data_IF_189658930861
#
_entry.id   IF_189658930861
#
_cell.length_a   1.000
_cell.length_b   1.000
_cell.length_c   1.000
_cell.angle_alpha   90.00
_cell.angle_beta   90.00
_cell.angle_gamma   90.00
#
_symmetry.space_group_name_H-M   'P 1'
#
loop_
_entity.id
_entity.type
_entity.pdbx_description
1 polymer ?
#
# COMPACT_ATOMS: atom_id res chain seq x y z
N UNK A 1 26.38 -46.87 -14.83
CA UNK A 1 25.59 -46.39 -13.59
C UNK A 1 27.02 -45.34 -12.72
N UNK A 2 26.69 -43.62 -12.92
CA UNK A 2 27.26 -42.78 -12.43
C UNK A 2 26.23 -41.58 -12.80
N UNK A 3 26.17 -41.56 -11.32
CA UNK A 3 25.81 -39.96 -11.03
C UNK A 3 25.59 -38.72 -11.40
N UNK A 4 25.22 -37.88 -12.47
CA UNK A 4 25.21 -36.56 -12.47
C UNK A 4 24.62 -35.33 -10.92
N UNK A 5 25.21 -34.81 -10.55
CA UNK A 5 25.19 -33.99 -9.80
C UNK A 5 24.11 -32.43 -10.23
N UNK A 6 23.71 -31.68 -9.92
CA UNK A 6 22.82 -30.46 -9.90
C UNK A 6 23.50 -29.10 -9.90
N UNK A 7 23.69 -28.74 -10.75
CA UNK A 7 23.97 -27.29 -10.82
C UNK A 7 22.92 -26.24 -11.55
N UNK A 8 22.21 -25.61 -10.28
CA UNK A 8 21.41 -24.68 -10.80
C UNK A 8 22.27 -23.03 -11.24
N UNK A 9 22.28 -22.87 -12.07
CA UNK A 9 22.56 -21.16 -11.95
C UNK A 9 21.62 -20.11 -12.26
N UNK A 10 21.51 -19.61 -11.37
CA UNK A 10 21.18 -18.27 -11.51
C UNK A 10 21.55 -17.22 -12.18
N UNK A 11 21.25 -16.53 -12.87
CA UNK A 11 21.72 -15.57 -14.25
C UNK A 11 20.55 -14.64 -14.34
N UNK A 12 20.44 -13.71 -13.61
CA UNK A 12 21.28 -11.92 -13.89
C UNK A 12 20.05 -11.36 -14.79
N UNK A 13 18.61 -10.43 -14.25
CA UNK A 13 18.28 -9.41 -15.09
C UNK A 13 19.72 -8.45 -15.07
N UNK A 14 20.53 -8.29 -16.12
CA UNK A 14 21.00 -7.77 -17.32
C UNK A 14 21.10 -7.53 -18.16
N UNK A 15 19.69 -7.07 -18.77
CA UNK A 15 20.12 -6.57 -20.28
C UNK A 15 19.18 -5.51 -20.41
N UNK A 16 19.21 -4.18 -20.42
CA UNK A 16 18.73 -3.37 -21.36
C UNK A 16 19.40 -2.10 -21.01
N UNK A 17 20.47 -1.37 -21.65
CA UNK A 17 21.36 -0.51 -21.71
C UNK A 17 21.85 -0.20 -23.79
N UNK A 18 21.32 0.82 -23.78
CA UNK A 18 21.25 1.94 -24.85
C UNK A 18 20.47 2.11 -26.08
N UNK A 19 19.86 3.11 -25.93
CA UNK A 19 19.80 4.45 -27.08
C UNK A 19 19.49 5.63 -26.52
N UNK A 20 20.50 6.77 -26.35
CA UNK A 20 20.80 8.04 -26.32
C UNK A 20 20.73 8.47 -27.61
N UNK A 21 19.66 9.69 -28.08
CA UNK A 21 20.40 10.95 -28.79
C UNK A 21 19.88 11.96 -28.00
N UNK A 22 20.75 13.35 -27.74
CA UNK A 22 20.50 14.44 -27.22
C UNK A 22 18.94 15.24 -27.59
N UNK A 23 19.15 16.06 -26.18
CA UNK A 23 19.03 17.40 -26.44
C UNK A 23 19.46 18.09 -24.92
N UNK A 24 20.12 19.22 -25.59
CA UNK A 24 20.75 19.30 -24.74
C UNK A 24 20.18 20.68 -23.88
N UNK A 25 20.97 20.74 -22.61
CA UNK A 25 20.80 22.19 -21.46
C UNK A 25 19.47 23.01 -21.19
N UNK A 26 19.20 22.85 -19.95
CA UNK A 26 19.13 24.08 -18.75
C UNK A 26 19.51 23.30 -17.31
N UNK A 27 20.33 23.98 -16.64
CA UNK A 27 20.40 23.52 -15.46
C UNK A 27 19.63 24.54 -14.82
N UNK A 28 18.80 24.39 -13.98
CA UNK A 28 17.73 25.09 -13.22
C UNK A 28 18.06 24.46 -11.74
N UNK A 29 18.59 25.38 -10.61
CA UNK A 29 18.48 25.06 -9.26
C UNK A 29 17.40 24.99 -8.65
N UNK A 30 16.48 23.80 -8.55
CA UNK A 30 15.38 24.17 -8.28
C UNK A 30 15.15 23.61 -6.11
N UNK A 31 15.04 25.31 -5.65
CA UNK A 31 14.31 24.67 -4.18
C UNK A 31 13.44 24.13 -4.38
N UNK A 32 13.00 22.84 -3.94
CA UNK A 32 11.75 22.30 -3.94
C UNK A 32 10.91 23.54 -3.02
N UNK A 33 9.61 23.93 -3.44
CA UNK A 33 8.64 24.43 -3.11
C UNK A 33 8.16 23.40 -2.33
N UNK A 34 7.96 23.85 -0.98
CA UNK A 34 7.06 22.57 -0.13
C UNK A 34 5.79 22.92 -0.62
N UNK A 35 5.13 21.89 -1.34
CA UNK A 35 3.79 21.93 -1.89
C UNK A 35 2.91 21.48 -0.66
N UNK A 36 2.01 22.73 -0.70
CA UNK A 36 1.03 23.17 -0.13
C UNK A 36 -0.03 21.59 1.06
N UNK A 37 0.16 21.34 1.97
CA UNK A 37 -0.34 20.31 2.54
C UNK A 37 -0.04 19.00 2.61
N UNK A 38 1.53 18.37 2.35
CA UNK A 38 2.28 17.50 2.49
C UNK A 38 3.17 17.97 3.57
N UNK A 39 3.06 16.45 4.22
CA UNK A 39 3.66 16.62 5.49
C UNK A 39 4.50 15.44 5.94
N UNK A 40 6.21 15.24 5.60
CA UNK A 40 6.59 14.19 6.11
C UNK A 40 6.96 14.26 7.46
N UNK A 41 6.79 12.69 7.85
CA UNK A 41 6.67 12.29 9.58
C UNK A 41 7.70 11.12 9.60
N UNK A 42 8.78 11.69 10.41
CA UNK A 42 10.37 10.69 9.78
C UNK A 42 9.81 9.72 11.05
N UNK A 43 10.52 8.56 11.50
CA UNK A 43 10.31 7.44 12.30
C UNK A 43 9.29 7.68 13.30
N UNK A 44 7.79 7.16 13.02
CA UNK A 44 6.59 7.39 13.44
C UNK A 44 6.77 6.20 14.14
N UNK A 45 6.26 5.47 15.16
CA UNK A 45 6.24 4.29 15.76
C UNK A 45 5.11 3.59 16.27
N UNK A 46 4.55 2.46 15.48
CA UNK A 46 3.75 1.92 15.54
C UNK A 46 3.64 1.00 16.77
N UNK A 47 3.39 -0.24 17.02
CA UNK A 47 2.85 -1.01 18.05
C UNK A 47 3.89 -1.16 19.30
N UNK A 48 4.90 -1.59 18.71
CA UNK A 48 6.19 -1.70 18.86
C UNK A 48 7.51 -0.70 19.07
N UNK A 49 7.90 -0.09 19.75
CA UNK A 49 8.26 0.89 19.98
C UNK A 49 9.83 0.77 18.79
N UNK A 50 10.11 -0.57 18.58
CA UNK A 50 11.62 -0.57 17.56
C UNK A 50 10.84 -0.76 16.23
N UNK A 51 9.59 -0.63 15.92
CA UNK A 51 9.13 -0.58 14.74
C UNK A 51 8.60 0.88 14.44
N UNK A 52 9.44 1.17 13.71
CA UNK A 52 9.11 2.71 12.61
C UNK A 52 8.89 2.40 11.81
N UNK A 53 8.17 3.69 11.34
CA UNK A 53 7.96 3.87 9.37
C UNK A 53 8.25 5.52 9.36
N UNK A 54 8.77 5.58 8.45
CA UNK A 54 8.38 7.44 7.85
C UNK A 54 7.56 7.22 6.96
N UNK A 55 6.05 8.05 7.41
CA UNK A 55 4.91 8.46 6.58
C UNK A 55 4.84 9.72 5.96
N UNK A 56 4.54 9.85 4.67
CA UNK A 56 3.82 11.11 4.21
C UNK A 56 2.44 11.34 4.36
N UNK A 57 2.11 12.36 4.95
CA UNK A 57 0.55 12.61 4.76
C UNK A 57 0.16 14.05 3.87
N UNK A 58 -0.84 13.71 3.22
CA UNK A 58 -1.17 14.76 2.56
C UNK A 58 -2.63 15.01 3.46
N UNK A 59 -2.69 16.39 3.75
CA UNK A 59 -4.06 16.78 3.99
C UNK A 59 -5.27 17.35 3.56
N UNK A 60 -6.32 16.82 3.27
CA UNK A 60 -7.44 17.23 2.68
C UNK A 60 -7.18 18.86 1.96
N UNK A 61 -7.00 19.40 0.56
CA UNK A 61 -7.19 20.63 0.58
C UNK A 61 -8.49 21.44 1.29
N UNK A 62 -8.36 22.47 2.29
CA UNK A 62 -9.36 22.90 2.55
C UNK A 62 -10.18 23.91 1.55
N UNK A 63 -11.28 23.71 1.50
CA UNK A 63 -12.24 24.08 0.64
C UNK A 63 -12.56 25.90 0.43
N UNK A 64 -11.18 26.85 0.65
CA UNK A 64 -11.25 28.25 0.67
C UNK A 64 -11.91 28.43 -0.42
N UNK A 65 -12.50 28.13 -0.82
CA UNK A 65 -14.12 29.54 -1.94
C UNK A 65 -15.08 27.94 -2.73
N UNK A 66 -16.17 28.27 -1.59
CA UNK A 66 -17.55 28.01 -2.23
C UNK A 66 -17.49 29.82 -1.10
N UNK A 67 -17.74 30.60 -2.16
CA UNK A 67 -18.60 32.05 -2.13
C UNK A 67 -20.21 31.62 -2.20
N UNK A 68 -20.59 32.00 -0.85
CA UNK A 68 -22.24 32.00 -0.73
C UNK A 68 -22.81 31.35 -1.63
N UNK A 69 -23.45 30.39 -0.83
CA UNK A 69 -24.89 30.10 -1.04
C UNK A 69 -25.79 29.28 0.77
N UNK A 70 -26.27 29.80 1.47
CA UNK A 70 -27.12 29.17 2.51
C UNK A 70 -27.88 28.28 2.46
N UNK A 71 -27.54 26.98 3.09
CA UNK A 71 -28.20 26.52 3.45
C UNK A 71 -27.73 25.17 4.27
N UNK A 72 -27.77 24.61 5.55
CA UNK A 72 -27.64 24.06 6.44
C UNK A 72 -27.12 22.38 6.13
N UNK A 73 -26.09 22.18 5.27
CA UNK A 73 -25.37 21.08 4.98
C UNK A 73 -24.23 20.65 5.89
N UNK A 74 -24.23 19.50 7.11
CA UNK A 74 -23.48 19.16 8.00
C UNK A 74 -22.19 19.24 7.10
N UNK A 75 -21.53 20.20 7.23
CA UNK A 75 -19.81 19.97 6.83
C UNK A 75 -19.54 18.93 7.95
N UNK A 76 -19.74 18.10 7.67
CA UNK A 76 -18.93 16.34 8.04
C UNK A 76 -17.34 16.94 8.20
N UNK A 77 -16.44 17.52 9.25
CA UNK A 77 -15.60 17.66 9.48
C UNK A 77 -14.73 16.23 8.99
N UNK A 78 -14.19 15.84 7.98
CA UNK A 78 -14.13 14.34 7.40
C UNK A 78 -13.19 13.87 8.38
N UNK A 79 -13.27 13.10 9.11
CA UNK A 79 -12.14 12.17 9.09
C UNK A 79 -12.20 10.94 8.19
N UNK A 80 -11.93 11.05 7.14
CA UNK A 80 -11.74 10.18 6.54
C UNK A 80 -10.78 9.95 6.11
N UNK A 81 -9.75 8.49 5.80
CA UNK A 81 -8.51 8.26 6.05
C UNK A 81 -8.31 7.22 4.91
N UNK A 82 -7.12 7.86 3.89
CA UNK A 82 -6.87 6.46 2.90
C UNK A 82 -5.30 6.39 3.41
N UNK A 83 -5.23 4.81 3.64
CA UNK A 83 -3.54 4.25 3.70
C UNK A 83 -3.24 3.56 2.47
N UNK A 84 -1.85 4.20 2.04
CA UNK A 84 -1.68 4.06 0.94
C UNK A 84 0.14 2.82 0.90
N UNK A 85 0.17 1.76 0.59
CA UNK A 85 1.63 1.04 0.58
C UNK A 85 2.21 1.00 -0.88
N UNK A 86 3.49 1.83 -1.07
CA UNK A 86 3.69 1.53 -2.14
C UNK A 86 5.03 0.32 -2.56
N UNK A 87 5.13 0.07 -3.82
CA UNK A 87 5.46 -1.09 -4.13
C UNK A 87 7.06 -0.81 -4.70
N UNK A 88 7.81 -1.75 -5.27
CA UNK A 88 9.51 -1.23 -5.83
C UNK A 88 9.44 -0.10 -6.35
N UNK A 89 10.82 0.36 -6.59
CA UNK A 89 11.54 1.29 -7.06
C UNK A 89 10.55 3.07 -6.53
N UNK A 90 9.41 2.73 -5.69
CA UNK A 90 8.97 3.89 -5.16
C UNK A 90 9.48 4.40 -3.74
N UNK A 91 9.80 5.60 -3.82
CA UNK A 91 10.94 6.47 -2.61
C UNK A 91 10.04 8.07 -2.48
N UNK A 92 10.68 8.34 -1.65
CA UNK A 92 10.66 10.09 -1.50
C UNK A 92 11.18 10.72 -2.95
N UNK A 93 11.23 11.57 -3.35
CA UNK A 93 11.21 11.98 -4.53
C UNK A 93 13.15 12.55 -4.51
N UNK A 94 13.27 12.87 -3.69
CA UNK A 94 14.82 13.30 -3.07
C UNK A 94 15.73 12.29 -3.08
N UNK A 95 15.08 11.14 -2.44
CA UNK A 95 16.00 10.07 -2.59
C UNK A 95 15.62 9.24 -3.55
N UNK A 96 14.27 8.76 -4.69
CA UNK A 96 15.10 8.50 -5.93
C UNK A 96 15.75 9.29 -6.80
N UNK A 97 16.11 10.55 -6.39
CA UNK A 97 16.80 11.08 -7.99
C UNK A 97 17.88 11.22 -7.79
N UNK A 98 18.63 10.51 -6.62
CA UNK A 98 19.97 10.32 -6.26
C UNK A 98 20.03 8.61 -7.35
N UNK A 99 19.24 7.80 -7.80
CA UNK A 99 19.73 6.82 -7.64
C UNK A 99 19.46 6.43 -9.66
N UNK A 100 20.38 6.09 -10.06
CA UNK A 100 20.07 5.85 -11.40
C UNK A 100 19.07 5.15 -12.39
N UNK A 101 19.07 4.39 -11.10
CA UNK A 101 17.53 3.05 -11.66
C UNK A 101 16.30 3.48 -11.78
N UNK A 102 15.84 4.87 -10.64
CA UNK A 102 14.91 5.39 -10.03
C UNK A 102 14.25 6.42 -10.82
N UNK A 103 15.47 7.20 -11.32
CA UNK A 103 15.46 8.47 -12.33
C UNK A 103 13.97 9.07 -13.37
N UNK A 104 14.08 7.36 -14.15
CA UNK A 104 12.97 7.41 -14.89
C UNK A 104 12.09 7.21 -14.73
N UNK A 105 11.56 6.54 -13.04
CA UNK A 105 10.38 6.82 -12.42
C UNK A 105 10.26 7.79 -10.97
N UNK A 106 10.89 9.18 -11.15
CA UNK A 106 9.94 9.92 -10.43
C UNK A 106 8.81 10.59 -10.84
N UNK A 107 7.87 10.32 -11.65
CA UNK A 107 6.80 10.54 -11.65
C UNK A 107 5.66 10.16 -10.69
N UNK A 108 6.53 8.66 -10.34
CA UNK A 108 5.96 7.58 -9.04
C UNK A 108 6.48 7.68 -7.62
N UNK A 109 6.93 8.96 -7.40
CA UNK A 109 7.54 9.38 -5.99
C UNK A 109 6.60 9.49 -5.14
N UNK A 110 6.39 9.35 -4.05
CA UNK A 110 5.87 8.96 -2.91
C UNK A 110 4.80 10.30 -2.82
N UNK A 111 5.30 11.28 -3.42
CA UNK A 111 4.84 12.81 -3.38
C UNK A 111 3.84 12.92 -4.38
N UNK A 112 4.50 12.07 -5.73
CA UNK A 112 3.31 12.36 -6.85
C UNK A 112 2.00 11.28 -6.47
N UNK A 113 2.68 10.47 -5.84
CA UNK A 113 1.51 9.37 -5.76
C UNK A 113 0.23 10.05 -4.67
N UNK A 114 0.48 10.54 -3.32
CA UNK A 114 -0.15 11.15 -2.92
C UNK A 114 -1.06 12.21 -3.34
N UNK A 115 -0.64 13.25 -4.21
CA UNK A 115 -1.06 13.67 -4.92
C UNK A 115 -2.75 13.38 -5.53
N UNK A 116 -1.82 12.51 -6.49
CA UNK A 116 -2.72 11.32 -7.17
C UNK A 116 -3.79 10.79 -6.27
N UNK A 117 -3.76 10.14 -5.23
CA UNK A 117 -4.81 9.43 -4.48
C UNK A 117 -5.70 10.80 -3.92
N UNK A 118 -4.89 12.38 -3.84
CA UNK A 118 -5.20 12.94 -3.27
C UNK A 118 -6.75 13.37 -3.90
N UNK A 119 -6.78 13.60 -5.42
CA UNK A 119 -7.69 13.50 -6.59
C UNK A 119 -8.75 12.36 -6.58
N UNK A 120 -8.00 11.52 -6.46
CA UNK A 120 -9.09 10.47 -6.24
C UNK A 120 -9.86 9.92 -4.86
N UNK A 121 -9.54 10.70 -3.93
CA UNK A 121 -10.31 10.29 -2.53
C UNK A 121 -10.53 12.13 -2.24
N UNK A 122 -11.27 12.24 -2.97
CA UNK A 122 -11.38 14.22 -2.18
C UNK A 122 -12.14 14.09 -0.49
N UNK A 123 -11.07 15.30 0.07
CA UNK A 123 -11.62 15.20 1.19
C UNK A 123 -11.14 14.53 2.37
N UNK A 124 -10.28 13.41 1.84
CA UNK A 124 -9.66 12.59 2.91
C UNK A 124 -8.44 12.75 3.47
N UNK A 125 -7.45 12.38 3.90
CA UNK A 125 -6.09 12.39 4.83
C UNK A 125 -5.46 11.35 3.86
N UNK A 126 -4.57 11.65 2.98
CA UNK A 126 -4.06 10.41 2.58
C UNK A 126 -2.42 10.28 3.39
N UNK A 127 -2.07 8.84 3.55
CA UNK A 127 -1.16 8.38 4.06
C UNK A 127 -0.16 7.21 3.41
N UNK A 128 1.03 7.95 3.12
CA UNK A 128 2.15 6.66 2.55
C UNK A 128 2.71 6.41 3.72
N UNK A 129 2.57 5.12 3.62
CA UNK A 129 3.73 4.42 4.63
C UNK A 129 4.75 4.01 3.83
N UNK A 130 5.74 4.70 4.31
CA UNK A 130 7.17 3.90 3.43
C UNK A 130 7.80 2.86 3.56
N UNK A 131 7.73 1.79 3.08
CA UNK A 131 8.93 0.41 3.24
C UNK A 131 9.43 1.15 4.42
N UNK A 132 9.94 0.27 5.67
CA UNK A 132 10.83 0.50 6.47
C UNK A 132 12.48 0.17 5.99
N UNK A 133 12.58 -0.49 4.94
CA UNK A 133 13.80 -0.91 4.09
C UNK A 133 13.62 -0.75 2.75
N UNK A 134 14.38 0.12 2.04
CA UNK A 134 14.37 -0.26 0.63
C UNK A 134 16.06 -1.10 0.43
N UNK A 135 16.15 -2.41 -0.10
CA UNK A 135 17.39 -3.34 -0.60
C UNK A 135 17.60 -2.92 -2.23
N UNK A 136 18.92 -2.20 -1.94
CA UNK A 136 19.51 -1.60 -3.39
C UNK A 136 18.75 -0.87 -3.41
N UNK A 137 18.04 0.05 -3.22
CA UNK A 137 17.32 1.71 -3.16
C UNK A 137 16.34 1.20 -3.95
N UNK A 138 15.60 -0.30 -4.12
CA UNK A 138 14.92 -0.75 -5.15
C UNK A 138 13.84 -1.72 -4.72
N UNK A 139 13.68 -2.24 -3.62
CA UNK A 139 13.10 -3.62 -3.32
C UNK A 139 13.02 -2.86 -2.22
N UNK A 140 11.45 -3.08 -2.05
CA UNK A 140 10.78 -2.64 -0.51
C UNK A 140 10.54 -3.81 0.10
N UNK A 141 10.93 -3.37 1.52
CA UNK A 141 10.86 -4.33 2.58
C UNK A 141 9.71 -3.70 3.26
N UNK A 142 8.77 -4.77 4.10
CA UNK A 142 7.89 -4.27 4.86
C UNK A 142 8.00 -5.20 6.34
N UNK A 143 9.31 -4.95 6.63
CA UNK A 143 9.44 -5.61 8.25
C UNK A 143 9.05 -5.63 9.01
N UNK A 144 8.01 -4.09 9.37
CA UNK A 144 7.38 -3.84 10.39
C UNK A 144 6.30 -4.67 10.54
N UNK A 145 6.10 -5.01 9.14
CA UNK A 145 4.30 -5.52 8.88
C UNK A 145 4.38 -7.09 8.82
N UNK A 146 5.53 -7.15 7.90
CA UNK A 146 5.18 -8.63 7.61
C UNK A 146 6.67 -9.57 7.31
N UNK A 147 6.72 -10.68 7.99
CA UNK A 147 8.13 -11.23 8.03
C UNK A 147 8.93 -11.16 6.54
N UNK A 148 10.01 -11.03 6.16
CA UNK A 148 10.31 -10.68 4.73
C UNK A 148 11.77 -11.69 4.65
N UNK A 149 12.57 -12.41 3.07
CA UNK A 149 13.61 -12.43 3.13
C UNK A 149 14.21 -10.55 2.71
N UNK A 150 15.44 -10.84 2.24
CA UNK A 150 16.69 -9.69 1.55
C UNK A 150 16.38 -9.12 0.81
N UNK A 151 14.95 -9.71 -0.11
CA UNK A 151 14.08 -8.94 -1.41
C UNK A 151 13.04 -8.15 -0.86
N UNK A 152 12.59 -8.38 0.37
CA UNK A 152 11.24 -8.05 0.92
C UNK A 152 10.07 -9.45 0.07
N UNK A 153 10.40 -10.54 0.07
CA UNK A 153 9.50 -11.61 -0.53
C UNK A 153 8.77 -11.98 0.87
N UNK A 154 8.04 -11.79 1.22
CA UNK A 154 6.88 -12.20 2.42
C UNK A 154 6.82 -13.88 3.09
N UNK A 155 6.79 -14.31 4.31
CA UNK A 155 6.41 -14.80 5.05
C UNK A 155 5.25 -14.85 5.83
N UNK A 156 4.29 -15.08 5.57
CA UNK A 156 2.92 -14.73 6.06
C UNK A 156 2.51 -15.58 7.59
N UNK A 157 2.25 -14.87 8.87
CA UNK A 157 1.97 -15.28 9.85
C UNK A 157 0.41 -14.94 10.23
N UNK A 158 -0.35 -15.90 11.28
CA UNK A 158 -1.38 -15.07 11.32
C UNK A 158 -1.52 -14.07 12.95
N UNK A 159 -0.34 -13.72 13.84
CA UNK A 159 0.11 -12.87 14.56
C UNK A 159 1.33 -11.90 14.49
N UNK A 160 2.05 -11.91 13.16
CA UNK A 160 3.16 -11.29 13.25
C UNK A 160 2.66 -9.54 13.69
N UNK A 161 1.46 -8.93 14.08
CA UNK A 161 0.99 -7.58 14.40
C UNK A 161 1.07 -6.72 13.54
N UNK A 162 0.74 -7.00 12.31
CA UNK A 162 0.55 -5.77 11.03
C UNK A 162 -1.00 -4.82 11.32
N UNK A 163 -2.08 -5.69 11.80
CA UNK A 163 -3.11 -4.54 12.36
C UNK A 163 -2.96 -3.96 13.54
N UNK A 164 -2.34 -4.04 14.46
CA UNK A 164 -1.73 -3.15 15.52
C UNK A 164 -0.49 -2.31 15.42
N UNK A 165 -0.12 -2.94 14.67
CA UNK A 165 1.26 -2.17 14.30
C UNK A 165 0.39 -0.68 13.28
N UNK A 166 -0.53 -1.15 12.15
CA UNK A 166 -0.90 0.22 11.47
C UNK A 166 -1.75 1.21 12.43
N UNK A 167 -2.53 0.21 13.14
CA UNK A 167 -3.70 1.14 13.98
C UNK A 167 -2.72 2.28 15.05
N UNK A 168 -1.75 1.40 15.52
CA UNK A 168 -0.94 2.52 16.27
C UNK A 168 0.08 3.44 15.18
N UNK A 169 0.72 3.00 14.48
CA UNK A 169 1.44 3.94 13.75
C UNK A 169 0.06 5.25 12.83
N UNK A 170 -0.68 4.41 12.64
CA UNK A 170 -1.50 6.09 12.15
C UNK A 170 -2.21 7.15 13.25
N UNK A 171 -2.28 6.53 14.65
CA UNK A 171 -2.78 7.05 15.59
C UNK A 171 -1.45 8.02 16.44
N UNK A 172 -0.41 7.60 16.36
CA UNK A 172 0.96 8.61 16.41
C UNK A 172 0.93 9.52 15.44
N UNK A 173 1.02 8.69 13.96
CA UNK A 173 0.75 9.95 12.61
C UNK A 173 -0.02 11.16 13.05
N UNK A 174 -1.11 10.86 13.31
CA UNK A 174 -2.13 11.84 13.30
C UNK A 174 -2.09 12.74 14.74
N UNK A 175 -1.24 12.60 15.50
CA UNK A 175 -1.03 13.30 16.93
C UNK A 175 0.29 14.07 16.15
N UNK A 176 1.15 13.58 15.60
CA UNK A 176 2.61 14.29 15.51
C UNK A 176 2.10 14.89 14.03
N UNK A 177 0.68 15.03 13.44
CA UNK A 177 0.46 15.67 12.79
C UNK A 177 0.09 16.75 12.81
N UNK A 178 -1.27 16.78 14.40
CA UNK A 178 -1.65 17.70 15.16
C UNK A 178 -3.15 17.97 14.43
N UNK A 179 -3.26 16.65 13.96
CA UNK A 179 -4.63 16.24 13.30
C UNK A 179 -5.47 16.48 14.49
N UNK A 180 -7.14 16.96 14.33
CA UNK A 180 -7.72 16.88 15.03
C UNK A 180 -8.50 15.26 15.40
N UNK A 181 -9.01 14.99 16.86
CA UNK A 181 -9.22 13.75 17.27
C UNK A 181 -8.44 12.60 16.89
N UNK A 182 -6.87 12.39 17.13
CA UNK A 182 -6.27 11.46 16.94
C UNK A 182 -6.74 9.76 17.40
N UNK A 183 -6.64 9.22 16.66
CA UNK A 183 -6.94 7.13 17.00
C UNK A 183 -6.07 7.60 18.43
N UNK A 184 -7.17 7.18 19.78
CA UNK A 184 -6.75 6.72 20.92
C UNK A 184 -5.84 5.96 20.90
N UNK A 185 -4.90 5.55 21.98
CA UNK A 185 -3.71 4.78 22.55
C UNK A 185 -4.54 3.55 22.43
N UNK A 186 -4.23 2.16 22.25
CA UNK A 186 -4.53 0.59 22.85
C UNK A 186 -4.07 0.80 24.16
N UNK A 187 -5.42 0.67 24.33
CA UNK A 187 -5.21 0.46 26.21
C UNK A 187 -5.40 -0.92 26.61
N UNK A 188 -5.36 -2.13 26.19
CA UNK A 188 -5.57 -3.08 26.12
C UNK A 188 -6.68 -3.55 27.08
N UNK A 189 -7.69 -2.59 27.35
CA UNK A 189 -8.74 -3.26 27.96
C UNK A 189 -9.79 -3.64 27.46
N UNK A 190 -11.03 -4.59 27.94
CA UNK A 190 -11.83 -5.15 27.67
C UNK A 190 -13.01 -4.35 26.86
N UNK A 191 -13.03 -3.09 27.88
CA UNK A 191 -13.92 -1.96 26.79
C UNK A 191 -13.42 -1.03 26.45
N UNK A 192 -12.94 -0.89 24.64
CA UNK A 192 -12.26 0.02 24.44
C UNK A 192 -13.03 1.45 24.39
N UNK A 193 -12.71 2.46 24.43
CA UNK A 193 -13.22 3.70 23.92
C UNK A 193 -14.12 3.82 22.63
N UNK A 194 -14.49 4.46 22.28
CA UNK A 194 -15.23 4.53 20.97
C UNK A 194 -13.99 4.98 20.26
N UNK A 195 -13.90 4.94 18.94
CA UNK A 195 -13.41 5.76 17.97
C UNK A 195 -13.58 7.53 17.26
N UNK A 196 -12.71 7.97 16.77
CA UNK A 196 -13.25 9.68 16.85
C UNK A 196 -14.36 9.56 15.63
N UNK A 197 -15.28 10.32 15.77
CA UNK A 197 -16.70 10.49 15.24
C UNK A 197 -16.43 10.60 13.48
N UNK A 198 -17.00 9.53 12.60
CA UNK A 198 -16.67 10.04 11.27
C UNK A 198 -15.62 9.27 10.96
N UNK A 199 -14.68 8.70 11.82
CA UNK A 199 -13.30 7.73 11.52
C UNK A 199 -13.38 6.88 10.37
N UNK A 200 -13.35 6.93 8.93
CA UNK A 200 -13.04 5.88 8.49
C UNK A 200 -12.00 5.78 7.37
N UNK A 201 -11.37 4.36 7.18
CA UNK A 201 -10.48 4.05 6.72
C UNK A 201 -10.38 3.15 5.55
N UNK A 202 -9.48 3.62 4.36
CA UNK A 202 -9.35 2.65 3.31
C UNK A 202 -8.71 2.65 2.99
N UNK A 203 -7.54 1.17 2.42
CA UNK A 203 -6.35 0.81 2.50
C UNK A 203 -5.80 0.50 1.45
N UNK A 204 -4.92 0.62 0.85
CA UNK A 204 -4.56 0.62 -0.76
C UNK A 204 -3.14 -0.11 -0.67
N UNK A 205 -2.75 -1.42 -1.49
CA UNK A 205 -1.44 -2.16 -1.27
C UNK A 205 -1.43 -1.39 -3.10
N UNK A 206 0.19 -1.17 -3.40
CA UNK A 206 0.05 -1.75 -4.58
C UNK A 206 1.52 -2.46 -4.99
N UNK A 207 1.40 -3.33 -5.68
CA UNK A 207 2.64 -3.84 -6.39
C UNK A 207 3.18 -4.98 -5.14
N UNK A 208 4.01 -4.49 -4.13
CA UNK A 208 5.14 -4.93 -3.65
C UNK A 208 4.54 -4.39 -2.17
N UNK A 209 3.80 -3.26 -1.95
CA UNK A 209 2.56 -3.32 -0.67
C UNK A 209 1.34 -3.95 -0.36
N UNK A 210 1.01 -4.95 -1.57
CA UNK A 210 0.18 -5.61 -1.44
C UNK A 210 0.60 -7.12 -0.19
N UNK A 211 1.40 -7.12 0.16
CA UNK A 211 2.24 -7.99 0.69
C UNK A 211 1.55 -7.66 2.14
N UNK A 212 1.38 -6.67 2.81
CA UNK A 212 1.18 -5.74 4.18
C UNK A 212 0.00 -6.35 3.87
N UNK A 213 -1.00 -6.12 2.71
CA UNK A 213 -2.30 -6.71 2.93
C UNK A 213 -2.90 -7.98 3.04
N UNK A 214 -1.51 -8.96 2.16
CA UNK A 214 -2.08 -10.26 2.52
C UNK A 214 -1.91 -10.86 3.76
N UNK A 215 -0.89 -10.04 4.34
CA UNK A 215 -0.85 -10.27 6.16
C UNK A 215 -1.74 -10.00 6.97
N UNK A 216 -2.40 -8.54 6.26
CA UNK A 216 -3.33 -7.80 7.41
C UNK A 216 -4.43 -9.26 6.88
N UNK A 217 -5.09 -9.89 6.13
CA UNK A 217 -5.83 -10.81 5.99
C UNK A 217 -5.76 -12.24 6.90
N UNK A 218 -4.31 -12.31 6.54
CA UNK A 218 -4.07 -14.07 7.74
C UNK A 218 -4.42 -13.50 8.84
N UNK A 219 -4.13 -12.05 10.28
CA UNK A 219 -4.18 -12.09 11.10
C UNK A 219 -5.67 -11.45 11.31
N UNK A 220 -6.67 -11.18 10.49
CA UNK A 220 -7.93 -11.13 10.67
C UNK A 220 -8.73 -12.08 11.68
N UNK A 221 -8.55 -13.30 11.97
CA UNK A 221 -9.14 -14.00 12.79
C UNK A 221 -8.74 -13.69 14.29
N UNK A 222 -7.55 -13.44 14.50
CA UNK A 222 -7.02 -13.26 15.41
C UNK A 222 -7.19 -11.46 16.38
N UNK A 223 -7.29 -10.39 15.07
CA UNK A 223 -7.49 -9.06 15.83
C UNK A 223 -9.22 -8.70 15.66
N UNK A 224 -9.82 -9.37 15.22
CA UNK A 224 -11.19 -9.59 15.40
C UNK A 224 -11.82 -9.91 17.10
N UNK A 225 -10.64 -10.55 17.46
CA UNK A 225 -10.89 -11.11 18.46
C UNK A 225 -10.74 -10.17 19.70
N UNK A 226 -9.61 -9.29 19.80
CA UNK A 226 -8.98 -8.24 20.32
C UNK A 226 -10.59 -7.31 20.02
N UNK A 227 -10.92 -6.67 21.04
CA UNK A 227 -11.96 -5.46 21.02
C UNK A 227 -11.91 -4.40 20.70
N UNK A 228 -10.03 -4.18 21.00
CA UNK A 228 -9.74 -2.61 20.29
C UNK A 228 -9.60 -2.46 19.13
N UNK A 229 -9.04 -3.66 18.26
CA UNK A 229 -8.66 -4.01 17.13
C UNK A 229 -9.71 -4.14 16.11
N UNK A 230 -10.97 -5.18 16.78
CA UNK A 230 -12.37 -5.23 15.84
C UNK A 230 -12.81 -3.72 15.74
N UNK A 231 -13.07 -2.68 16.98
CA UNK A 231 -13.38 -1.70 16.47
C UNK A 231 -12.89 -0.65 15.01
N UNK A 232 -11.10 -0.90 15.26
CA UNK A 232 -10.57 -0.02 14.43
C UNK A 232 -10.90 -0.77 13.02
N UNK A 233 -11.06 -2.64 12.95
CA UNK A 233 -11.07 -3.18 11.53
C UNK A 233 -12.72 -2.64 11.43
N UNK A 234 -13.39 -2.41 12.36
CA UNK A 234 -15.30 -2.07 11.45
C UNK A 234 -15.25 -0.81 10.93
N UNK A 235 -14.22 -0.17 11.29
CA UNK A 235 -13.90 1.07 10.20
C UNK A 235 -13.55 1.60 9.37
N UNK A 236 -12.56 -0.16 8.74
CA UNK A 236 -12.35 -0.43 7.27
C UNK A 236 -13.53 -0.71 6.19
N UNK A 237 -13.38 0.57 5.69
CA UNK A 237 -14.34 0.90 4.60
C UNK A 237 -14.04 -0.15 3.17
N UNK A 238 -12.65 0.10 2.49
CA UNK A 238 -12.64 -0.46 1.52
C UNK A 238 -11.46 -1.23 1.68
N UNK A 239 -10.94 -2.08 0.97
CA UNK A 239 -9.64 -2.31 0.71
C UNK A 239 -8.50 -2.94 -0.80
N UNK A 240 -7.91 -2.17 -1.21
CA UNK A 240 -8.02 -2.29 -2.54
C UNK A 240 -6.31 -2.59 -2.90
N UNK A 241 -6.02 -4.25 -3.77
CA UNK A 241 -5.18 -4.67 -4.01
C UNK A 241 -4.81 -4.22 -5.44
N UNK A 242 -3.40 -3.42 -5.63
CA UNK A 242 -3.22 -3.09 -7.36
C UNK A 242 -2.34 -3.56 -7.46
N UNK A 243 -2.50 -4.31 -8.43
CA UNK A 243 -1.24 -4.92 -9.20
C UNK A 243 -0.17 -5.67 -8.51
N UNK A 244 -0.42 -6.77 -7.85
CA UNK A 244 0.01 -7.48 -6.60
C UNK A 244 1.19 -8.16 -7.23
N UNK A 245 2.52 -7.93 -7.00
CA UNK A 245 3.98 -8.66 -7.08
C UNK A 245 5.22 -8.54 -6.34
N UNK A 246 5.85 -9.42 -6.12
CA UNK A 246 6.95 -9.61 -5.37
C UNK A 246 8.10 -10.71 -6.32
N UNK A 247 8.88 -10.70 -5.40
CA UNK A 247 10.33 -11.89 -6.04
C UNK A 247 9.79 -13.04 -5.62
N UNK A 248 9.31 -13.44 -4.47
CA UNK A 248 8.95 -14.86 -3.90
C UNK A 248 8.50 -15.52 -5.33
N UNK A 249 8.23 -16.60 -4.90
CA UNK A 249 7.85 -17.97 -5.64
C UNK A 249 6.29 -18.39 -5.58
N UNK A 250 5.66 -17.24 -4.96
CA UNK A 250 4.05 -18.12 -4.05
C UNK A 250 3.48 -16.77 -3.35
N UNK A 251 2.37 -16.72 -3.13
CA UNK A 251 2.02 -16.03 -2.22
C UNK A 251 2.11 -14.85 -2.17
N UNK A 252 1.48 -14.44 -3.76
CA UNK A 252 1.63 -13.45 -4.10
C UNK A 252 0.07 -12.39 -3.77
N UNK A 253 -0.93 -13.49 -3.93
CA UNK A 253 -2.47 -13.29 -3.74
C UNK A 253 -2.61 -14.65 -2.51
N UNK A 254 -3.54 -14.15 -1.68
CA UNK A 254 -3.67 -15.40 -0.94
C UNK A 254 -4.81 -15.72 -1.25
N UNK A 255 -4.37 -17.57 -0.65
CA UNK A 255 -5.20 -18.56 -1.16
C UNK A 255 -5.65 -19.66 0.03
N UNK A 256 -4.96 -19.24 1.18
CA UNK A 256 -5.36 -19.71 2.09
C UNK A 256 -7.29 -19.34 2.36
N UNK A 257 -8.14 -20.05 2.66
CA UNK A 257 -9.57 -20.43 2.51
C UNK A 257 -9.78 -19.83 4.00
N UNK A 258 -9.27 -20.20 5.08
CA UNK A 258 -9.62 -19.72 6.49
C UNK A 258 -9.24 -18.28 6.61
N UNK A 259 -8.58 -17.97 5.97
CA UNK A 259 -8.09 -16.27 6.24
C UNK A 259 -9.40 -15.70 4.93
N UNK A 260 -9.38 -16.14 3.56
CA UNK A 260 -10.43 -15.32 2.98
C UNK A 260 -11.47 -15.37 3.47
N UNK A 261 -12.48 -16.64 4.25
CA UNK A 261 -13.81 -16.42 4.98
C UNK A 261 -13.34 -15.67 6.27
N UNK A 262 -12.63 -15.11 6.59
CA UNK A 262 -12.85 -14.48 7.25
C UNK A 262 -12.49 -12.53 6.62
N UNK A 263 -12.31 -12.69 5.53
CA UNK A 263 -12.19 -11.26 5.02
C UNK A 263 -13.16 -11.26 4.22
N UNK A 264 -13.77 -12.14 4.10
CA UNK A 264 -15.63 -12.39 3.35
C UNK A 264 -16.42 -12.12 4.45
N UNK A 265 -15.85 -12.49 5.33
CA UNK A 265 -17.02 -12.63 6.53
C UNK A 265 -16.46 -10.76 7.17
N UNK A 266 -15.66 -10.27 7.07
CA UNK A 266 -15.47 -8.88 7.68
C UNK A 266 -16.55 -7.59 6.84
N UNK A 267 -16.75 -8.04 5.81
CA UNK A 267 -18.33 -7.00 4.77
C UNK A 267 -17.46 -5.79 4.67
N UNK A 268 -16.05 -5.97 4.68
CA UNK A 268 -15.25 -4.89 3.90
C UNK A 268 -15.71 -5.38 2.48
N UNK A 269 -15.06 -3.63 1.15
CA UNK A 269 -15.45 -3.91 0.20
C UNK A 269 -13.70 -4.21 -0.25
N UNK A 270 -13.59 -5.41 -0.94
CA UNK A 270 -12.71 -5.64 -1.65
C UNK A 270 -12.32 -5.27 -3.30
N UNK A 271 -11.14 -5.03 -3.95
CA UNK A 271 -11.25 -4.11 -4.94
C UNK A 271 -9.97 -4.70 -5.36
N UNK A 272 -9.48 -5.67 -6.37
CA UNK A 272 -8.21 -6.63 -7.25
C UNK A 272 -7.99 -5.90 -8.59
N UNK A 273 -7.64 -4.97 -8.52
CA UNK A 273 -6.92 -4.13 -10.16
C UNK A 273 -5.90 -4.93 -10.49
N UNK A 274 -5.48 -5.43 -11.80
CA UNK A 274 -4.29 -6.33 -11.88
C UNK A 274 -4.16 -6.13 -13.44
N UNK A 275 -2.99 -5.93 -14.04
CA UNK A 275 -2.23 -5.64 -15.44
C UNK A 275 -1.64 -6.68 -16.14
N UNK A 276 -1.80 -7.46 -16.89
CA UNK A 276 -1.15 -7.90 -17.89
C UNK A 276 0.42 -8.48 -17.16
N UNK A 277 1.46 -7.36 -17.00
CA UNK A 277 2.78 -7.67 -16.76
C UNK A 277 2.76 -8.34 -15.42
N UNK A 278 1.66 -8.24 -14.30
CA UNK A 278 1.57 -8.82 -12.80
C UNK A 278 0.66 -10.38 -13.53
N UNK A 279 -0.35 -10.60 -13.93
CA UNK A 279 -0.94 -11.69 -13.59
C UNK A 279 -0.92 -12.70 -15.24
N UNK A 280 -0.48 -11.93 -16.30
CA UNK A 280 -0.02 -12.87 -17.36
C UNK A 280 1.73 -13.58 -17.73
N UNK A 281 2.35 -12.73 -16.98
CA UNK A 281 3.64 -13.11 -16.91
C UNK A 281 4.00 -14.64 -17.15
N UNK A 282 4.38 -15.36 -18.26
CA UNK A 282 5.13 -17.03 -18.04
C UNK A 282 6.07 -17.33 -17.25
N UNK A 283 6.59 -16.14 -16.88
CA UNK A 283 7.69 -16.75 -15.85
C UNK A 283 7.13 -16.94 -14.61
N UNK A 284 6.11 -16.03 -14.38
CA UNK A 284 5.56 -15.73 -13.16
C UNK A 284 4.14 -16.19 -12.96
N UNK A 285 3.88 -17.23 -13.80
CA UNK A 285 2.60 -17.60 -14.02
C UNK A 285 1.60 -18.08 -12.50
N UNK A 286 2.53 -18.27 -11.49
CA UNK A 286 1.48 -18.32 -10.24
C UNK A 286 1.14 -17.37 -9.63
N UNK A 287 1.16 -15.66 -10.25
CA UNK A 287 0.64 -14.66 -9.51
C UNK A 287 -0.77 -14.59 -10.40
N UNK A 288 -0.89 -15.17 -11.86
CA UNK A 288 -2.35 -15.25 -12.51
C UNK A 288 -3.24 -16.60 -11.60
N UNK A 289 -2.99 -17.38 -11.50
CA UNK A 289 -3.06 -18.57 -10.80
C UNK A 289 -3.82 -18.46 -9.61
N UNK A 290 -2.67 -17.65 -8.59
CA UNK A 290 -3.12 -17.21 -7.39
C UNK A 290 -4.19 -15.75 -7.17
N UNK A 291 -3.88 -15.06 -7.61
CA UNK A 291 -5.10 -14.17 -8.16
C UNK A 291 -6.49 -14.86 -8.70
N UNK A 292 -6.53 -15.51 -9.25
CA UNK A 292 -7.86 -16.38 -10.04
C UNK A 292 -8.43 -16.63 -8.55
N UNK A 293 -7.44 -17.85 -8.38
CA UNK A 293 -8.12 -18.61 -7.00
C UNK A 293 -8.22 -17.60 -5.83
N UNK A 294 -8.15 -16.20 -5.24
CA UNK A 294 -8.26 -15.25 -4.57
C UNK A 294 -9.91 -14.23 -4.89
N UNK A 295 -10.07 -14.75 -6.01
CA UNK A 295 -10.96 -13.65 -6.39
C UNK A 295 -12.06 -15.02 -6.27
N UNK A 296 -11.96 -16.39 -7.11
CA UNK A 296 -13.10 -17.18 -6.78
C UNK A 296 -13.58 -17.51 -5.62
N UNK A 297 -12.31 -17.91 -4.62
CA UNK A 297 -12.63 -17.99 -3.31
C UNK A 297 -13.40 -16.95 -2.66
N UNK A 298 -13.14 -15.82 -2.59
CA UNK A 298 -14.04 -14.51 -1.97
C UNK A 298 -15.50 -14.09 -2.89
N UNK A 299 -15.35 -15.10 -3.87
CA UNK A 299 -16.98 -14.93 -5.01
C UNK A 299 -17.82 -16.51 -3.96
N UNK A 300 -17.23 -17.19 -4.45
CA UNK A 300 -17.76 -18.63 -3.76
C UNK A 300 -17.92 -18.05 -2.04
N UNK A 301 -17.74 -17.34 -1.47
CA UNK A 301 -17.49 -17.00 0.03
C UNK A 301 -18.77 -16.09 0.33
N UNK A 302 -19.04 -15.34 -0.95
CA UNK A 302 -20.23 -13.92 -0.74
C UNK A 302 -19.96 -13.00 -0.25
N UNK A 303 -17.79 -12.16 -0.63
CA UNK A 303 -17.78 -11.34 0.03
C UNK A 303 -18.21 -10.27 -1.20
N UNK A 304 -17.48 -9.02 -0.56
CA UNK A 304 -18.16 -8.01 -1.13
C UNK A 304 -16.85 -7.67 -2.29
N UNK A 305 -17.11 -7.95 -3.29
CA UNK A 305 -15.56 -8.28 -4.64
C UNK A 305 -16.07 -7.38 -5.59
N UNK A 306 -15.41 -6.83 -6.41
CA UNK A 306 -14.96 -6.07 -7.61
C UNK A 306 -13.24 -6.00 -7.59
N UNK A 307 -13.66 -7.00 -9.43
CA UNK A 307 -12.17 -7.38 -10.04
C UNK A 307 -11.74 -6.50 -11.39
N UNK A 308 -11.16 -5.71 -11.95
CA UNK A 308 -10.76 -5.20 -13.28
C UNK A 308 -9.58 -5.67 -13.72
N UNK A 309 -9.43 -6.44 -14.92
CA UNK A 309 -7.86 -6.03 -15.58
C UNK A 309 -7.93 -4.96 -16.28
N UNK A 310 -6.66 -4.41 -16.36
CA UNK A 310 -6.42 -2.73 -17.14
C UNK A 310 -5.58 -3.18 -17.96
N UNK A 311 -5.63 -1.98 -19.13
CA UNK A 311 -4.53 -2.35 -20.32
C UNK A 311 -4.66 -3.55 -21.14
N UNK A 312 -5.74 -4.46 -21.08
CA UNK A 312 -6.11 -6.21 -21.40
C UNK A 312 -4.86 -5.30 -23.39
N UNK A 313 -5.60 -4.98 -23.90
CA UNK A 313 -4.98 -4.60 -25.22
C UNK A 313 -3.81 -4.13 -25.66
N UNK A 314 -2.94 -3.43 -24.37
CA UNK A 314 -1.60 -3.06 -24.58
C UNK A 314 -0.65 -4.67 -24.25
N UNK A 315 0.58 -4.31 -24.50
CA UNK A 315 1.51 -4.99 -24.22
C UNK A 315 1.95 -4.76 -22.57
N UNK A 316 1.93 -6.12 -22.00
CA UNK A 316 2.69 -6.03 -20.59
C UNK A 316 4.03 -5.06 -20.47
N UNK A 317 3.57 -4.41 -19.58
CA UNK A 317 4.66 -3.20 -19.39
C UNK A 317 4.97 -2.67 -17.87
N UNK A 318 5.98 -2.50 -17.69
CA UNK A 318 6.44 -1.94 -15.90
C UNK A 318 5.78 -0.32 -16.15
N UNK A 319 5.68 0.32 -16.77
CA UNK A 319 4.82 1.70 -17.29
C UNK A 319 2.87 1.28 -16.92
N UNK A 320 2.75 0.14 -17.52
CA UNK A 320 1.58 -0.15 -16.87
C UNK A 320 0.95 -0.66 -15.81
N UNK A 321 2.12 -1.53 -15.24
CA UNK A 321 1.82 -1.81 -13.67
C UNK A 321 1.84 -0.58 -13.08
N UNK A 322 2.62 0.59 -13.00
CA UNK A 322 2.95 1.85 -12.37
C UNK A 322 1.29 2.35 -12.77
N UNK A 323 1.02 2.55 -14.05
CA UNK A 323 0.19 3.18 -14.74
C UNK A 323 -1.96 3.24 -13.41
N UNK A 324 -1.79 1.48 -13.20
CA UNK A 324 -2.78 1.57 -12.72
C UNK A 324 -3.25 2.35 -11.52
N UNK A 325 -2.16 3.30 -10.78
CA UNK A 325 -2.38 3.78 -9.82
C UNK A 325 -3.45 4.86 -9.88
N UNK A 326 -3.26 5.33 -11.66
CA UNK A 326 -4.20 6.45 -11.72
C UNK A 326 -5.73 6.03 -12.53
N UNK A 327 -5.83 4.82 -12.47
CA UNK A 327 -6.75 4.37 -13.32
C UNK A 327 -7.64 3.52 -12.26
N UNK A 328 -7.62 3.01 -11.07
CA UNK A 328 -8.09 1.90 -10.43
C UNK A 328 -9.40 2.99 -9.33
#
# INVERSE_FOLDING_TARGET
MGSIRSVVACLSLAAIARKMNAAAGLCVPGTSAAVPGLLRLTSVPGYDQNRVNDVLLLRPATETQRRCDSETENLQNGNNHVVFFPGDIQNFQQEMALQPDAVPWLSWSLERVALTLGHRFPGCHIWIVRASHMYLHKFSCYQNFVESNLFGAPEHSPDYGAIRHLRALLGHGMQRAGLPNPLPPLSGTATPGPLPAGFTLTIVGFSKGCVVLNQIVYELAGARADPELRLFLDSVSDIYWLDGGHPGGSETWVTDKCALDELASSGVAVHAHVTPYEVRDPMRAWVGREHQLFIKTLEDLGACLSQKLHFEEEPASIENHFRVILEF
#
